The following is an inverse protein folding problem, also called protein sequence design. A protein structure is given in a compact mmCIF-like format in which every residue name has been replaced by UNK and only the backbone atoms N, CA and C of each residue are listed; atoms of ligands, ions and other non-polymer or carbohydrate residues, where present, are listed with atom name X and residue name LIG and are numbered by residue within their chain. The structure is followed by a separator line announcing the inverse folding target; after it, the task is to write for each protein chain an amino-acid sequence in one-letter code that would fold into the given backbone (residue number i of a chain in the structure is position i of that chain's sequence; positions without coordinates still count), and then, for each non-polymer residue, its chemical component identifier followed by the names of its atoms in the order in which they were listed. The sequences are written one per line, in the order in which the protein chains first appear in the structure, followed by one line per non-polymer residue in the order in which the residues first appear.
data_IF_902366098277
#
_entry.id   IF_902366098277
#
_cell.length_a   1.000
_cell.length_b   1.000
_cell.length_c   1.000
_cell.angle_alpha   90.00
_cell.angle_beta   90.00
_cell.angle_gamma   90.00
#
_symmetry.space_group_name_H-M   'P 1'
#
loop_
_entity.id
_entity.type
_entity.pdbx_description
1 polymer ?
#
# COMPACT_ATOMS: atom_id res chain seq x y z
N UNK A 1 -0.61 -18.29 10.50
CA UNK A 1 0.26 -16.76 9.54
C UNK A 1 -0.97 -16.33 8.98
N UNK A 2 -1.48 -15.33 9.02
CA UNK A 2 -2.74 -14.89 8.26
C UNK A 2 -2.52 -14.96 6.79
N UNK A 3 -3.70 -15.16 6.12
CA UNK A 3 -3.93 -15.53 4.31
C UNK A 3 -2.53 -17.40 4.38
N UNK A 4 -2.20 -17.71 5.19
CA UNK A 4 -1.32 -18.88 5.31
C UNK A 4 0.21 -18.79 4.94
N UNK A 5 0.35 -17.48 4.83
CA UNK A 5 1.73 -16.77 4.69
C UNK A 5 2.91 -18.04 5.12
N UNK A 6 3.72 -18.16 4.96
CA UNK A 6 5.12 -18.70 5.47
C UNK A 6 6.24 -17.54 6.15
N UNK A 7 6.92 -17.94 7.13
CA UNK A 7 7.70 -16.50 7.63
C UNK A 7 8.75 -15.83 5.99
N UNK A 8 8.85 -16.91 5.32
CA UNK A 8 9.63 -15.35 4.14
C UNK A 8 8.58 -14.91 3.50
N UNK A 9 7.77 -15.23 3.33
CA UNK A 9 6.42 -14.45 2.56
C UNK A 9 6.40 -13.56 2.84
N UNK A 10 5.90 -13.65 4.63
CA UNK A 10 5.86 -12.70 5.45
C UNK A 10 6.60 -11.37 4.93
N UNK A 11 7.95 -11.71 5.35
CA UNK A 11 9.10 -10.35 5.30
C UNK A 11 9.28 -9.72 3.94
N UNK A 12 8.83 -10.69 2.85
CA UNK A 12 8.94 -10.21 1.64
C UNK A 12 7.91 -9.25 1.51
N UNK A 13 6.59 -9.66 1.86
CA UNK A 13 5.21 -8.44 1.49
C UNK A 13 5.73 -7.49 2.84
N UNK A 14 6.33 -7.15 4.15
CA UNK A 14 6.74 -6.41 4.32
C UNK A 14 7.65 -5.43 3.96
N UNK A 15 8.53 -6.19 3.57
CA UNK A 15 9.75 -5.29 2.23
C UNK A 15 8.88 -4.33 1.00
N UNK A 16 8.17 -5.12 0.83
CA UNK A 16 7.14 -4.53 -0.36
C UNK A 16 6.42 -3.70 -0.52
N UNK A 17 5.88 -3.91 0.73
CA UNK A 17 4.98 -2.77 1.60
C UNK A 17 5.49 -1.03 1.92
N UNK A 18 6.88 -1.77 2.46
CA UNK A 18 8.08 -0.19 3.11
C UNK A 18 8.23 0.17 1.52
N UNK A 19 8.14 -0.60 0.40
CA UNK A 19 9.09 0.25 -0.92
C UNK A 19 7.95 0.73 -1.70
N UNK A 20 6.44 0.04 -1.39
CA UNK A 20 5.41 0.35 -2.17
C UNK A 20 5.18 1.92 -1.62
N UNK A 21 5.57 2.17 -0.23
CA UNK A 21 4.38 2.94 0.44
C UNK A 21 5.40 4.29 0.44
N UNK A 22 6.83 3.98 0.45
CA UNK A 22 8.07 5.18 -0.07
C UNK A 22 7.63 5.82 -1.65
N UNK A 23 7.47 4.30 -2.95
CA UNK A 23 6.92 4.97 -3.91
C UNK A 23 6.16 5.68 -3.76
N UNK A 24 5.15 5.92 -3.28
CA UNK A 24 3.85 6.31 -3.30
C UNK A 24 3.92 7.58 -2.51
N UNK A 25 4.65 8.14 -1.90
CA UNK A 25 5.13 9.21 -1.03
C UNK A 25 5.51 10.12 -2.10
N UNK A 26 6.48 9.47 -2.65
CA UNK A 26 7.08 10.75 -3.70
C UNK A 26 6.14 10.62 -4.84
N UNK A 27 5.67 9.75 -5.70
CA UNK A 27 4.58 10.05 -6.82
C UNK A 27 3.04 10.26 -6.79
N UNK A 28 2.74 9.82 -5.41
CA UNK A 28 1.11 10.38 -5.30
C UNK A 28 0.13 9.05 -5.32
N UNK A 29 0.99 8.09 -6.00
CA UNK A 29 0.30 7.03 -6.84
C UNK A 29 1.23 5.81 -6.43
N UNK A 30 0.63 4.28 -6.64
CA UNK A 30 0.96 3.41 -7.54
C UNK A 30 1.30 2.35 -6.31
N UNK A 31 0.80 2.60 -4.71
CA UNK A 31 1.02 1.82 -3.94
C UNK A 31 0.25 0.01 -4.05
N UNK A 32 -0.77 0.42 -4.44
CA UNK A 32 -1.89 -1.00 -4.62
C UNK A 32 -1.46 -1.71 -6.07
N UNK A 33 -0.82 -0.87 -7.20
CA UNK A 33 -0.09 -1.77 -8.48
C UNK A 33 0.97 -2.36 -7.74
N UNK A 34 2.03 -1.64 -7.14
CA UNK A 34 3.43 -2.38 -6.61
C UNK A 34 3.01 -3.64 -5.29
N UNK A 35 2.11 -3.29 -4.47
CA UNK A 35 1.97 -4.09 -3.36
C UNK A 35 0.89 -6.09 -4.12
N UNK A 36 0.07 -5.54 -5.25
CA UNK A 36 -0.48 -6.46 -5.44
C UNK A 36 0.42 -7.18 -6.39
N UNK A 37 1.11 -6.74 -7.16
CA UNK A 37 1.77 -7.01 -8.04
C UNK A 37 3.22 -8.24 -7.11
N UNK A 38 3.68 -7.50 -6.16
CA UNK A 38 4.65 -7.99 -5.02
C UNK A 38 3.79 -9.22 -4.19
N UNK A 39 2.75 -9.30 -3.95
CA UNK A 39 1.87 -10.47 -3.03
C UNK A 39 1.97 -11.85 -4.69
N UNK A 40 1.21 -11.04 -5.58
CA UNK A 40 1.04 -12.40 -6.51
C UNK A 40 2.74 -13.56 -6.85
N UNK A 41 3.74 -12.99 -6.69
CA UNK A 41 4.45 -13.88 -6.27
C UNK A 41 4.76 -14.59 -5.02
N UNK A 42 3.72 -14.68 -3.93
CA UNK A 42 3.77 -15.50 -3.10
C UNK A 42 3.04 -15.71 -2.46
N UNK A 43 1.60 -15.38 -2.68
CA UNK A 43 0.13 -15.71 -2.32
C UNK A 43 -1.00 -15.61 -3.15
N UNK A 44 -1.67 -15.74 -3.34
CA UNK A 44 -3.23 -15.12 -4.21
C UNK A 44 -3.62 -13.74 -3.78
N UNK A 45 -3.37 -13.10 -4.71
CA UNK A 45 -2.94 -11.63 -4.91
C UNK A 45 -4.97 -11.06 -3.92
N UNK A 46 -6.04 -11.42 -4.00
CA UNK A 46 -7.14 -10.98 -3.87
C UNK A 46 -6.89 -10.97 -2.56
N UNK A 47 -6.55 -12.07 -1.92
CA UNK A 47 -6.43 -11.85 0.12
C UNK A 47 -6.27 -10.65 -0.22
N UNK A 48 -4.78 -9.63 -0.70
CA UNK A 48 -4.51 -8.19 -0.76
C UNK A 48 -5.11 -7.50 -0.96
N UNK A 49 -6.42 -7.39 -1.81
CA UNK A 49 -7.50 -6.67 -2.25
C UNK A 49 -8.21 -5.53 -1.30
N UNK A 50 -8.70 -6.30 -0.40
CA UNK A 50 -9.29 -5.22 0.56
C UNK A 50 -7.94 -4.71 1.51
N UNK A 51 -6.96 -5.12 1.34
CA UNK A 51 -5.71 -4.63 2.77
C UNK A 51 -5.50 -3.25 1.97
N UNK A 52 -4.76 -3.88 0.34
CA UNK A 52 -4.42 -2.19 -0.32
C UNK A 52 -5.70 -1.45 -0.35
N UNK A 53 -6.72 -1.32 -0.35
CA UNK A 53 -8.15 -0.18 -0.40
C UNK A 53 -7.96 0.49 0.75
N UNK A 54 -7.92 -0.42 2.29
CA UNK A 54 -7.91 0.18 3.39
C UNK A 54 -6.64 1.51 3.17
N UNK A 55 -5.59 0.67 3.51
CA UNK A 55 -4.26 1.60 3.44
C UNK A 55 -4.13 2.36 2.46
N UNK A 56 -4.57 2.38 0.71
CA UNK A 56 -4.42 3.78 -0.23
C UNK A 56 -5.69 4.49 0.71
N UNK A 57 -6.57 4.13 0.96
CA UNK A 57 -7.97 5.01 1.84
C UNK A 57 -7.16 5.83 2.77
N UNK A 58 -6.57 4.89 3.68
CA UNK A 58 -5.40 5.94 4.85
C UNK A 58 -4.74 6.51 4.32
N UNK A 59 -3.67 6.39 3.79
CA UNK A 59 -2.72 7.55 3.15
C UNK A 59 -3.05 8.70 2.19
N UNK A 60 -4.35 8.31 1.83
CA UNK A 60 -4.88 9.56 0.81
C UNK A 60 -5.73 10.53 2.10
N UNK A 61 -6.58 10.07 2.97
CA UNK A 61 -6.80 10.22 3.91
C UNK A 61 -5.63 11.75 5.22
N UNK A 62 -4.49 11.08 4.85
CA UNK A 62 -3.38 11.58 5.34
C UNK A 62 -2.95 12.75 4.95
N UNK A 63 -2.30 12.34 3.24
CA UNK A 63 -1.97 13.05 2.27
C UNK A 63 -2.95 14.93 2.32
N UNK A 64 -4.53 14.53 1.72
CA UNK A 64 -5.01 15.45 2.15
C UNK A 64 -5.11 16.01 3.31
N UNK A 65 -5.43 15.84 4.51
CA UNK A 65 -5.44 16.19 5.93
C UNK A 65 -3.55 17.28 5.53
N UNK A 66 -2.65 16.86 5.34
CA UNK A 66 -1.56 17.49 5.06
C UNK A 66 -1.17 18.73 3.78
N UNK A 67 -1.78 18.39 3.10
CA UNK A 67 -2.13 19.27 1.66
C UNK A 67 -3.20 20.61 2.17
N UNK A 68 -4.03 19.92 2.30
CA UNK A 68 -5.41 20.23 2.89
C UNK A 68 -5.47 22.40 3.07
N UNK A 69 -4.46 22.73 4.27
CA UNK A 69 -4.22 24.10 4.31
C UNK A 69 -3.26 24.88 3.38
N UNK A 70 -2.51 23.79 2.52
CA UNK A 70 -2.18 24.59 1.13
C UNK A 70 -2.62 24.90 -0.02
N UNK A 71 -3.58 24.13 -0.66
CA UNK A 71 -4.69 24.20 -1.00
C UNK A 71 -5.59 25.51 -1.36
N UNK A 72 -5.65 26.18 -2.42
CA UNK A 72 -6.14 27.54 -2.22
C UNK A 72 -7.75 26.88 -3.18
N UNK A 73 -9.12 26.79 -1.72
CA UNK A 73 -10.52 26.25 -1.89
C UNK A 73 -11.29 27.59 -2.66
N UNK A 74 -10.80 28.82 -3.01
CA UNK A 74 -11.73 29.91 -3.22
C UNK A 74 -12.13 29.47 -4.96
#
# INVERSE_FOLDING_TARGET
MPFDLGPLALVWLAVACLVAGFVRGYSGFGFSALLIAASSLVTNPLNFVAVVVILETVMSLQAAKGAGPDVDWK
#
